data_IF_147788276680
#
_entry.id   IF_147788276680
#
_cell.length_a   1.000
_cell.length_b   1.000
_cell.length_c   1.000
_cell.angle_alpha   90.00
_cell.angle_beta   90.00
_cell.angle_gamma   90.00
#
_symmetry.space_group_name_H-M   'P 1'
#
loop_
_entity.id
_entity.type
_entity.pdbx_description
1 polymer ?
#
# COMPACT_ATOMS: atom_id res chain seq x y z
N UNK A 1 13.21 -10.58 11.87
CA UNK A 1 11.68 -10.11 11.77
C UNK A 1 11.44 -9.63 10.60
N UNK A 2 10.49 -11.00 10.08
CA UNK A 2 10.04 -10.20 8.83
C UNK A 2 8.97 -9.24 9.10
N UNK A 3 8.69 -7.91 8.56
CA UNK A 3 8.19 -6.73 8.69
C UNK A 3 6.61 -7.36 8.06
N UNK A 4 5.29 -7.09 8.55
CA UNK A 4 4.18 -7.04 8.46
C UNK A 4 3.99 -5.29 7.96
N UNK A 5 3.22 -4.72 7.45
CA UNK A 5 3.07 -3.43 7.25
C UNK A 5 1.87 -3.06 8.45
N UNK A 6 2.27 -2.50 9.09
CA UNK A 6 1.38 -1.87 10.54
C UNK A 6 0.79 -0.59 10.14
N UNK A 7 -0.29 0.11 10.89
CA UNK A 7 -0.42 1.27 10.86
C UNK A 7 0.40 2.51 10.56
N UNK A 8 1.43 2.67 11.81
CA UNK A 8 2.17 3.59 11.64
C UNK A 8 3.39 3.69 10.19
N UNK A 9 3.61 2.39 10.02
CA UNK A 9 4.59 2.31 8.85
C UNK A 9 4.01 2.59 7.57
N UNK A 10 2.58 2.22 7.30
CA UNK A 10 1.67 2.37 6.23
C UNK A 10 1.47 3.85 5.92
N UNK A 11 1.64 4.89 7.24
CA UNK A 11 1.17 6.40 6.75
C UNK A 11 2.85 6.58 6.46
N UNK A 12 4.05 6.51 7.23
CA UNK A 12 5.08 6.79 7.46
C UNK A 12 5.54 6.58 5.63
N UNK A 13 5.92 5.05 5.46
CA UNK A 13 6.14 5.29 3.82
C UNK A 13 4.85 5.79 2.69
N UNK A 14 3.83 6.17 2.98
CA UNK A 14 3.17 6.43 2.11
C UNK A 14 3.54 8.28 2.07
N UNK A 15 3.73 8.69 2.97
CA UNK A 15 4.26 10.09 3.13
C UNK A 15 5.76 10.10 2.46
N UNK A 16 6.72 9.53 2.90
CA UNK A 16 7.99 9.07 2.00
C UNK A 16 7.71 8.93 0.41
N UNK A 17 6.70 7.95 0.06
CA UNK A 17 6.29 7.92 -1.21
C UNK A 17 5.30 9.36 -1.85
N UNK A 18 4.65 10.06 -1.45
CA UNK A 18 4.51 11.01 -1.84
C UNK A 18 5.30 12.16 -1.94
N UNK A 19 6.43 12.44 -1.03
CA UNK A 19 7.54 13.34 -1.06
C UNK A 19 8.58 13.06 -2.34
N UNK A 20 8.33 11.82 -2.69
CA UNK A 20 9.28 11.34 -3.80
C UNK A 20 8.82 11.26 -4.86
N UNK A 21 7.83 10.69 -5.23
CA UNK A 21 6.99 10.20 -6.29
C UNK A 21 5.68 11.52 -6.83
N UNK A 22 5.56 12.43 -5.94
CA UNK A 22 4.64 13.16 -6.68
C UNK A 22 5.05 13.85 -7.59
N UNK A 23 3.89 13.84 -8.43
CA UNK A 23 4.48 14.73 -10.06
C UNK A 23 4.87 13.87 -10.97
N UNK A 24 5.66 12.55 -11.17
CA UNK A 24 6.50 11.76 -11.39
C UNK A 24 5.37 10.98 -12.47
N UNK A 25 5.38 10.97 -13.56
CA UNK A 25 4.88 9.98 -14.61
C UNK A 25 5.18 8.79 -14.89
N UNK A 26 4.41 8.01 -14.40
CA UNK A 26 5.24 6.10 -15.02
C UNK A 26 5.65 5.99 -16.52
N UNK A 27 6.42 5.60 -16.91
CA UNK A 27 7.25 5.22 -17.89
C UNK A 27 6.95 4.00 -18.70
N UNK A 28 7.53 2.93 -17.87
CA UNK A 28 7.63 1.69 -17.72
C UNK A 28 7.30 0.60 -16.53
N UNK A 29 6.66 -0.41 -16.49
CA UNK A 29 6.19 -1.39 -15.81
C UNK A 29 6.65 -2.51 -15.93
N UNK A 30 7.27 -3.52 -15.06
CA UNK A 30 8.03 -4.52 -15.55
C UNK A 30 7.25 -5.98 -14.33
N UNK A 31 7.35 -6.90 -14.71
CA UNK A 31 6.68 -7.91 -13.96
C UNK A 31 7.80 -8.98 -13.58
N UNK A 32 7.20 -9.62 -12.53
CA UNK A 32 8.34 -10.29 -11.51
C UNK A 32 9.69 -11.11 -12.52
N UNK A 33 10.72 -10.83 -12.18
CA UNK A 33 11.80 -11.51 -12.47
C UNK A 33 12.19 -12.98 -11.94
N UNK A 34 11.44 -12.85 -10.46
CA UNK A 34 11.74 -13.82 -9.86
C UNK A 34 9.93 -14.10 -9.03
N UNK A 35 9.68 -14.40 -9.88
CA UNK A 35 7.97 -14.72 -8.81
C UNK A 35 7.69 -15.60 -7.68
N UNK A 36 6.90 -14.97 -6.84
CA UNK A 36 6.63 -15.55 -5.16
C UNK A 36 5.35 -16.33 -5.14
N UNK A 37 5.27 -17.00 -4.78
CA UNK A 37 4.25 -18.26 -4.52
C UNK A 37 2.97 -17.60 -3.40
N UNK A 38 3.48 -16.60 -2.65
CA UNK A 38 2.61 -15.74 -1.87
C UNK A 38 2.26 -14.10 -2.69
N UNK A 39 2.51 -13.72 -3.44
CA UNK A 39 2.28 -12.69 -4.16
C UNK A 39 0.92 -12.61 -4.91
N UNK A 40 0.27 -12.06 -4.51
CA UNK A 40 -1.40 -11.57 -4.77
C UNK A 40 -1.28 -10.05 -5.47
N UNK A 41 -2.18 -10.33 -6.61
CA UNK A 41 -2.72 -9.43 -7.91
C UNK A 41 -3.55 -9.04 -8.14
N UNK A 42 -4.54 -8.54 -8.53
CA UNK A 42 -5.97 -7.82 -9.03
C UNK A 42 -5.81 -8.46 -10.97
N UNK A 43 -6.10 -9.76 -10.78
CA UNK A 43 -5.88 -10.09 -12.55
C UNK A 43 -4.68 -10.61 -12.78
N UNK A 44 -4.57 -10.03 -14.09
CA UNK A 44 -3.04 -10.29 -14.44
C UNK A 44 -1.92 -9.30 -14.60
N UNK A 45 -0.89 -9.19 -14.00
CA UNK A 45 0.07 -8.81 -13.73
C UNK A 45 0.75 -7.92 -14.92
N UNK A 46 0.79 -8.70 -15.78
CA UNK A 46 0.97 -8.19 -17.34
C UNK A 46 0.21 -7.23 -17.93
N UNK A 47 -0.76 -6.93 -17.24
CA UNK A 47 -2.08 -5.55 -17.63
C UNK A 47 -1.47 -4.38 -16.89
N UNK A 48 -0.66 -4.67 -16.22
CA UNK A 48 -0.39 -3.66 -15.02
C UNK A 48 0.44 -2.63 -15.90
N UNK A 49 1.16 -2.97 -17.14
CA UNK A 49 1.76 -1.71 -17.57
C UNK A 49 1.02 -1.19 -18.32
N UNK A 50 -0.36 -1.52 -19.13
CA UNK A 50 -1.26 -0.78 -19.97
C UNK A 50 -2.16 -0.24 -19.34
N UNK A 51 -2.10 -0.42 -17.74
CA UNK A 51 -3.14 0.38 -16.76
C UNK A 51 -2.33 1.73 -15.87
N UNK A 52 -1.03 1.21 -16.23
CA UNK A 52 -0.02 2.30 -15.08
C UNK A 52 0.54 3.34 -16.41
N UNK A 53 1.11 3.41 -17.12
CA UNK A 53 2.05 3.76 -18.16
C UNK A 53 1.31 4.55 -18.69
N UNK A 54 1.93 6.02 -18.57
CA UNK A 54 1.78 7.31 -19.03
C UNK A 54 0.60 8.39 -17.90
N UNK A 55 0.82 7.27 -16.82
CA UNK A 55 -0.02 8.50 -15.47
C UNK A 55 1.16 8.96 -14.12
N UNK A 56 0.42 9.87 -13.93
CA UNK A 56 1.45 10.72 -13.47
C UNK A 56 0.43 10.03 -11.67
N UNK A 57 1.40 10.25 -10.75
CA UNK A 57 1.29 9.67 -9.65
C UNK A 57 0.78 11.41 -8.94
N UNK A 58 -0.39 11.16 -8.08
CA UNK A 58 -1.06 12.30 -7.64
C UNK A 58 -0.72 12.35 -6.15
N UNK A 59 -0.76 11.45 -5.33
CA UNK A 59 -0.79 11.29 -3.99
C UNK A 59 -0.24 9.86 -3.64
N UNK A 60 0.00 10.15 -2.28
CA UNK A 60 0.31 8.34 -1.22
C UNK A 60 -0.20 8.41 -0.17
N UNK A 61 -1.08 7.52 0.15
CA UNK A 61 -1.94 7.66 1.19
C UNK A 61 -1.82 6.03 1.86
N UNK A 62 -1.85 6.25 3.40
CA UNK A 62 -1.62 4.92 4.37
C UNK A 62 -3.13 4.60 4.59
N UNK A 63 -3.44 3.30 4.54
CA UNK A 63 -4.93 3.10 4.95
C UNK A 63 -4.63 1.90 5.96
N UNK A 64 -4.85 1.66 6.76
CA UNK A 64 -4.38 0.76 7.84
C UNK A 64 -3.39 -0.03 7.84
N UNK A 65 -3.10 -1.48 6.89
CA UNK A 65 -2.29 -2.20 6.94
C UNK A 65 -2.03 -1.79 5.02
N UNK A 66 -2.61 -0.64 4.51
CA UNK A 66 -2.44 -0.78 2.79
C UNK A 66 -1.64 0.46 2.63
N UNK A 67 -0.81 0.79 1.40
CA UNK A 67 -0.12 1.90 1.18
C UNK A 67 -0.95 2.03 -0.61
N UNK A 68 -1.30 3.34 -0.54
CA UNK A 68 -2.03 3.55 -1.69
C UNK A 68 -1.41 4.76 -2.47
N UNK A 69 -0.92 4.30 -3.54
CA UNK A 69 -0.48 5.09 -4.92
C UNK A 69 -1.45 5.89 -5.90
N UNK A 70 -1.69 6.57 -5.53
CA UNK A 70 -3.06 7.63 -6.72
C UNK A 70 -2.49 8.10 -7.37
N UNK A 71 -2.97 7.90 -8.90
CA UNK A 71 -2.56 7.76 -9.99
C UNK A 71 -3.67 8.69 -10.65
N UNK A 72 -3.58 9.53 -12.09
CA UNK A 72 -4.20 10.35 -13.00
C UNK A 72 -5.43 9.69 -13.21
N UNK A 73 -6.28 9.93 -13.83
CA UNK A 73 -7.71 8.81 -14.22
C UNK A 73 -8.03 7.63 -13.42
N UNK A 74 -8.09 8.22 -12.12
CA UNK A 74 -8.49 7.56 -10.54
C UNK A 74 -8.10 5.68 -10.95
N UNK A 75 -6.66 5.99 -11.24
CA UNK A 75 -5.63 4.35 -11.33
C UNK A 75 -5.04 5.00 -10.25
N UNK A 76 -5.00 3.27 -9.85
CA UNK A 76 -4.44 3.17 -8.29
C UNK A 76 -3.33 1.90 -8.26
N UNK A 77 -2.22 1.77 -7.65
CA UNK A 77 -1.65 0.68 -7.10
C UNK A 77 -1.16 1.02 -5.37
N UNK A 78 -2.05 -0.04 -4.73
CA UNK A 78 -2.28 -0.31 -3.55
C UNK A 78 -1.18 -1.57 -3.22
N UNK A 79 -0.52 -1.96 -1.93
CA UNK A 79 0.17 -2.19 -1.75
C UNK A 79 -0.30 -3.19 0.18
N UNK A 80 0.18 -4.33 0.21
CA UNK A 80 -0.49 -4.63 1.73
C UNK A 80 0.57 -5.86 2.31
N UNK A 81 0.52 -5.67 3.56
CA UNK A 81 1.03 -6.88 4.66
C UNK A 81 2.38 -7.06 4.32
N UNK A 82 3.12 -7.98 3.51
CA UNK A 82 4.17 -8.14 3.54
C UNK A 82 5.45 -7.80 2.09
N UNK A 83 4.69 -6.45 1.24
CA UNK A 83 4.95 -5.99 0.69
C UNK A 83 6.04 -5.14 0.72
N UNK A 84 7.32 -5.00 0.95
CA UNK A 84 8.53 -4.08 0.80
C UNK A 84 8.53 -3.09 -0.43
N UNK A 85 8.58 -1.95 -0.48
CA UNK A 85 8.30 -0.88 -1.28
C UNK A 85 9.76 -0.26 -1.40
N UNK A 86 10.89 -0.22 -2.23
CA UNK A 86 11.84 0.74 -2.15
C UNK A 86 11.89 1.52 -3.35
N UNK A 87 12.23 2.62 -2.71
CA UNK A 87 12.25 3.74 -3.84
C UNK A 87 14.18 3.58 -4.37
N UNK A 88 14.17 3.81 -5.56
CA UNK A 88 15.49 4.05 -6.32
C UNK A 88 15.86 5.04 -7.30
N UNK A 89 17.15 6.20 -6.67
CA UNK A 89 16.90 7.30 -7.10
C UNK A 89 17.39 7.25 -8.31
N UNK A 90 17.79 8.09 -9.49
CA UNK A 90 17.80 8.02 -11.04
C UNK A 90 19.94 7.16 -10.72
N UNK A 91 19.88 6.38 -11.81
CA UNK A 91 21.03 5.53 -12.33
C UNK A 91 21.77 4.56 -11.23
N UNK A 92 20.91 4.39 -10.25
CA UNK A 92 20.98 3.22 -9.23
C UNK A 92 20.74 2.29 -10.17
N UNK A 93 21.32 1.16 -9.51
CA UNK A 93 21.00 -0.62 -10.59
C UNK A 93 19.75 -1.14 -9.93
N UNK A 94 19.38 -1.68 -10.79
CA UNK A 94 18.49 -2.31 -10.80
C UNK A 94 18.38 -4.09 -10.49
N UNK A 95 17.49 -4.06 -9.00
CA UNK A 95 17.82 -5.18 -8.32
C UNK A 95 17.48 -6.33 -8.93
N UNK A 96 18.37 -7.66 -9.44
CA UNK A 96 18.09 -8.60 -9.79
C UNK A 96 16.44 -9.84 -9.55
N UNK A 97 16.07 -9.25 -8.40
CA UNK A 97 15.11 -9.75 -8.27
C UNK A 97 13.92 -8.82 -7.65
N UNK A 98 13.00 -9.28 -8.35
CA UNK A 98 11.48 -8.37 -7.84
C UNK A 98 10.57 -9.23 -8.30
N UNK A 99 9.13 -8.53 -7.55
CA UNK A 99 8.06 -9.11 -8.05
C UNK A 99 6.98 -8.35 -8.81
N UNK A 100 7.77 -6.83 -9.08
CA UNK A 100 7.15 -6.06 -9.87
C UNK A 100 8.19 -4.47 -9.86
N UNK A 101 8.46 -3.94 -10.68
CA UNK A 101 9.35 -2.66 -11.09
C UNK A 101 8.05 -1.58 -11.74
N UNK A 102 8.53 -0.66 -11.15
CA UNK A 102 7.85 0.90 -11.88
C UNK A 102 8.83 1.71 -11.94
N UNK A 103 8.92 2.34 -13.39
CA UNK A 103 9.84 3.05 -13.67
C UNK A 103 9.20 4.71 -14.11
N UNK A 104 9.65 5.95 -13.59
CA UNK A 104 9.60 6.97 -13.71
C UNK A 104 10.16 8.06 -14.86
N UNK A 105 9.78 8.90 -15.19
CA UNK A 105 10.11 9.93 -16.03
C UNK A 105 11.21 10.47 -16.13
N UNK A 106 12.20 10.61 -14.57
CA UNK A 106 13.58 11.26 -13.98
C UNK A 106 14.76 10.13 -14.19
N UNK A 107 13.89 8.78 -14.82
CA UNK A 107 14.60 7.74 -14.36
C UNK A 107 15.32 6.99 -13.16
N UNK A 108 13.96 7.72 -12.03
CA UNK A 108 13.86 6.63 -10.90
C UNK A 108 13.18 5.27 -11.03
N UNK A 109 13.19 4.79 -10.42
CA UNK A 109 12.01 3.86 -9.93
C UNK A 109 11.78 3.10 -8.92
N UNK A 110 10.75 2.50 -8.26
CA UNK A 110 9.89 1.56 -7.32
C UNK A 110 10.14 0.28 -7.52
N UNK A 111 10.44 -0.75 -6.45
CA UNK A 111 11.13 -1.58 -6.88
C UNK A 111 10.00 -2.43 -5.51
N UNK A 112 8.92 -3.78 -5.73
CA UNK A 112 8.19 -4.59 -5.10
C UNK A 112 8.86 -5.73 -4.66
N UNK A 113 9.03 -6.44 -3.50
CA UNK A 113 9.29 -7.26 -3.18
C UNK A 113 8.37 -7.62 -1.95
N UNK A 114 8.05 -9.21 -2.30
CA UNK A 114 7.44 -10.34 -1.39
C UNK A 114 7.88 -10.67 -0.68
N UNK A 115 8.40 -10.95 1.14
CA UNK A 115 8.98 -11.76 1.99
C UNK A 115 8.48 -12.87 2.11
N UNK A 116 7.04 -12.92 2.76
CA UNK A 116 6.54 -14.07 3.32
C UNK A 116 4.79 -14.36 2.09
N UNK A 117 3.92 -12.89 2.63
CA UNK A 117 2.93 -13.11 1.80
C UNK A 117 2.42 -11.41 1.29
N UNK A 118 1.87 -11.53 0.28
CA UNK A 118 1.84 -9.73 0.18
C UNK A 118 0.80 -9.68 -1.14
N UNK A 119 0.00 -8.21 -1.14
CA UNK A 119 -0.59 -8.28 -2.17
C UNK A 119 -0.08 -6.50 -2.96
N UNK A 120 -0.24 -6.92 -4.68
CA UNK A 120 0.26 -5.88 -5.04
C UNK A 120 -0.62 -5.73 -6.09
N UNK A 121 -1.40 -4.52 -5.75
CA UNK A 121 -2.86 -4.60 -6.81
C UNK A 121 -2.96 -3.06 -7.35
N UNK A 122 -3.27 -3.16 -8.92
CA UNK A 122 -3.17 -2.34 -9.43
C UNK A 122 -4.47 -2.19 -9.79
N UNK A 123 -5.66 -1.30 -9.79
CA UNK A 123 -6.96 -0.96 -9.72
C UNK A 123 -7.13 0.44 -10.87
N UNK A 124 -8.31 0.46 -11.19
CA UNK A 124 -9.08 1.67 -11.56
C UNK A 124 -10.61 2.47 -11.11
N UNK A 125 -10.51 2.97 -10.20
CA UNK A 125 -11.86 3.42 -9.37
C UNK A 125 -12.10 2.91 -8.15
N UNK A 126 -12.45 1.73 -8.25
CA UNK A 126 -12.72 0.69 -7.36
C UNK A 126 -12.53 -0.53 -7.04
N UNK A 127 -11.66 -1.18 -5.87
CA UNK A 127 -11.50 -2.30 -5.36
C UNK A 127 -12.09 -2.75 -4.77
N UNK A 128 -13.05 -3.77 -4.85
CA UNK A 128 -13.81 -4.37 -3.99
C UNK A 128 -13.25 -5.60 -3.09
N UNK A 129 -12.84 -5.28 -2.20
CA UNK A 129 -12.08 -6.06 -0.73
C UNK A 129 -12.49 -5.35 0.76
N UNK A 130 -13.09 -6.23 1.17
CA UNK A 130 -13.73 -5.63 2.65
C UNK A 130 -12.43 -5.19 3.54
N UNK A 131 -11.18 -5.79 3.19
CA UNK A 131 -10.02 -5.17 4.30
C UNK A 131 -9.56 -3.84 4.07
N UNK A 132 -9.93 -3.71 2.25
CA UNK A 132 -9.51 -2.34 2.13
C UNK A 132 -10.07 -1.28 2.13
N UNK A 133 -11.62 -1.63 1.82
CA UNK A 133 -12.57 -0.78 2.30
C UNK A 133 -13.11 -0.58 3.61
N UNK A 134 -12.92 -1.30 4.74
CA UNK A 134 -12.55 -1.55 6.22
C UNK A 134 -11.69 -0.30 6.49
N UNK A 135 -10.61 -0.32 5.46
CA UNK A 135 -9.19 0.68 5.76
C UNK A 135 -9.54 1.73 5.67
N UNK A 136 -10.30 1.97 4.80
CA UNK A 136 -10.86 3.56 3.76
C UNK A 136 -11.96 3.80 4.53
N UNK A 137 -12.87 2.79 5.45
CA UNK A 137 -14.28 3.93 6.11
C UNK A 137 -13.80 3.63 7.65
N UNK A 138 -12.39 3.18 8.26
CA UNK A 138 -12.56 3.55 10.14
C UNK A 138 -11.32 4.76 9.84
N UNK A 139 -12.30 5.42 10.82
CA UNK A 139 -10.59 6.16 11.38
C UNK A 139 -9.55 6.06 11.71
N UNK A 140 -7.87 6.44 11.41
CA UNK A 140 -7.18 5.93 11.76
C UNK A 140 -6.96 5.98 13.59
N UNK A 141 -6.21 5.03 14.38
CA UNK A 141 -5.81 5.35 15.90
C UNK A 141 -4.60 6.73 15.85
N UNK A 142 -4.46 7.31 14.75
CA UNK A 142 -3.39 8.30 14.72
C UNK A 142 -4.07 9.70 14.76
N UNK A 143 -5.47 9.65 14.34
CA UNK A 143 -6.62 10.97 14.14
C UNK A 143 -7.19 11.14 15.44
N UNK A 144 -7.14 12.36 15.80
CA UNK A 144 -7.86 12.75 16.60
C UNK A 144 -9.57 12.67 16.64
N UNK A 145 -10.02 12.64 15.89
CA UNK A 145 -11.52 11.99 15.18
C UNK A 145 -11.38 10.52 16.02
N UNK A 146 -10.66 9.60 15.75
CA UNK A 146 -10.15 8.03 16.60
C UNK A 146 -10.56 8.40 17.68
N UNK A 147 -10.29 9.71 18.82
CA UNK A 147 -10.33 9.38 20.57
C UNK A 147 -11.81 9.90 20.34
N UNK A 148 -11.75 11.10 19.94
CA UNK A 148 -13.66 11.72 20.04
C UNK A 148 -14.70 10.79 20.01
N UNK A 149 -14.43 10.15 18.82
CA UNK A 149 -15.93 9.30 17.86
C UNK A 149 -15.93 8.00 17.94
N UNK A 150 -14.81 7.47 17.91
CA UNK A 150 -14.31 6.00 18.16
C UNK A 150 -14.13 5.32 19.58
N UNK A 151 -12.98 5.84 20.09
CA UNK A 151 -12.67 5.31 21.08
C UNK A 151 -13.37 4.95 22.43
N UNK A 152 -13.50 6.02 22.11
CA UNK A 152 -14.77 6.14 23.77
C UNK A 152 -16.19 4.72 23.68
N UNK A 153 -16.26 5.33 22.50
CA UNK A 153 -17.62 4.14 22.15
C UNK A 153 -17.16 2.86 22.48
N UNK A 154 -16.00 2.61 21.53
CA UNK A 154 -15.41 1.45 21.81
C UNK A 154 -15.63 0.53 23.19
N UNK A 155 -14.72 1.29 23.99
CA UNK A 155 -14.55 1.56 25.20
C UNK A 155 -15.79 1.38 26.03
N UNK A 156 -16.95 1.95 26.00
CA UNK A 156 -18.49 1.59 26.53
C UNK A 156 -19.19 0.59 26.21
N UNK A 157 -18.80 0.30 24.72
CA UNK A 157 -19.62 -0.97 23.84
C UNK A 157 -18.88 -2.27 24.52
N UNK A 158 -17.52 -2.30 25.06
CA UNK A 158 -16.66 -3.84 25.38
C UNK A 158 -17.49 -4.45 26.38
N UNK A 159 -17.67 -5.90 26.12
CA UNK A 159 -17.87 -6.75 27.06
C UNK A 159 -17.09 -6.46 28.06
N UNK A 160 -17.62 -6.86 29.62
CA UNK A 160 -17.18 -6.20 31.39
C UNK A 160 -16.28 -7.12 30.90
N UNK A 161 -15.76 -8.67 30.34
CA UNK A 161 -15.54 -9.40 30.91
C UNK A 161 -14.01 -9.74 29.58
N UNK A 162 -13.59 -8.81 29.12
CA UNK A 162 -12.72 -8.88 28.36
C UNK A 162 -11.32 -8.18 28.66
N UNK A 163 -10.07 -8.82 28.44
CA UNK A 163 -9.45 -8.13 29.10
C UNK A 163 -8.64 -6.81 28.30
N UNK A 164 -8.20 -6.07 28.62
CA UNK A 164 -7.49 -5.14 27.48
C UNK A 164 -6.20 -5.72 26.75
N UNK A 165 -5.73 -6.84 26.64
CA UNK A 165 -5.68 -7.12 25.76
C UNK A 165 -5.88 -7.80 24.10
N UNK A 166 -7.42 -8.74 25.12
CA UNK A 166 -8.35 -9.17 23.98
C UNK A 166 -8.95 -7.83 23.10
N UNK A 167 -9.62 -6.95 23.95
CA UNK A 167 -10.40 -6.06 23.45
C UNK A 167 -9.60 -4.91 22.47
N UNK A 168 -7.96 -4.65 22.86
CA UNK A 168 -7.26 -4.04 21.57
C UNK A 168 -6.74 -5.25 20.26
N UNK A 169 -6.92 -6.34 20.50
CA UNK A 169 -6.54 -7.52 19.31
C UNK A 169 -7.59 -7.59 18.32
N UNK A 170 -9.38 -7.01 19.20
CA UNK A 170 -10.29 -7.67 18.70
C UNK A 170 -11.04 -6.82 18.46
N UNK A 171 -11.64 -5.55 18.31
CA UNK A 171 -11.93 -4.43 18.01
C UNK A 171 -11.35 -3.02 17.46
#
# INVERSE_FOLDING_TARGET
IEKMLEIPESYSFARQAADMLSGRTVTDVFNATHPHKFTWYLGDPADYRARLVGKTVRAAEGHGAFIDLLLDDEAHIALSDGVNLRYHAPGAEVPPKYQLLIAFDDDSFLVFTVAMYGGIIAFRKHFDNPYYLGALSKPSPLDDAFVEACFGRLISDAKSNLSAKAFLATE
#
